data_IF_915578119577
#
_entry.id   IF_915578119577
#
_cell.length_a   1.000
_cell.length_b   1.000
_cell.length_c   1.000
_cell.angle_alpha   90.00
_cell.angle_beta   90.00
_cell.angle_gamma   90.00
#
_symmetry.space_group_name_H-M   'P 1'
#
loop_
_entity.id
_entity.type
_entity.pdbx_description
1 polymer ?
#
# COMPACT_ATOMS: atom_id res chain seq x y z
N UNK A 1 -0.41 39.19 -5.26
CA UNK A 1 -0.99 38.13 -4.76
C UNK A 1 -2.19 37.54 -5.84
N UNK A 2 -2.66 38.45 -6.07
CA UNK A 2 -4.10 38.08 -6.74
C UNK A 2 -3.71 37.44 -8.24
N UNK A 3 -2.69 37.44 -8.82
CA UNK A 3 -2.52 37.20 -10.46
C UNK A 3 -2.03 35.74 -10.23
N UNK A 4 -0.97 35.49 -9.17
CA UNK A 4 -0.35 33.88 -8.72
C UNK A 4 -1.84 32.66 -8.56
N UNK A 5 -2.88 33.18 -7.92
CA UNK A 5 -4.17 32.23 -7.67
C UNK A 5 -5.00 32.37 -8.92
N UNK A 6 -5.16 33.54 -9.57
CA UNK A 6 -5.50 33.18 -10.84
C UNK A 6 -5.36 32.52 -12.28
N UNK A 7 -3.70 32.69 -12.41
CA UNK A 7 -3.30 31.44 -13.00
C UNK A 7 -3.06 30.05 -12.24
N UNK A 8 -3.05 29.76 -10.87
CA UNK A 8 -3.73 27.95 -10.49
C UNK A 8 -5.15 28.00 -10.86
N UNK A 9 -6.10 29.13 -10.82
CA UNK A 9 -7.42 28.60 -11.69
C UNK A 9 -7.44 28.37 -12.92
N UNK A 10 -7.11 29.02 -13.39
CA UNK A 10 -6.99 29.30 -15.27
C UNK A 10 -6.46 27.12 -15.42
N UNK A 11 -5.37 26.80 -14.42
CA UNK A 11 -4.70 25.37 -14.81
C UNK A 11 -5.78 24.38 -14.47
N UNK A 12 -6.88 24.85 -13.74
CA UNK A 12 -7.28 23.88 -12.57
C UNK A 12 -8.16 23.41 -13.71
N UNK A 13 -9.00 24.26 -14.57
CA UNK A 13 -10.04 24.74 -15.35
C UNK A 13 -9.45 24.06 -16.91
N UNK A 14 -8.57 24.47 -17.50
CA UNK A 14 -7.84 23.59 -18.52
C UNK A 14 -7.79 22.58 -18.90
N UNK A 15 -7.16 22.42 -17.51
CA UNK A 15 -7.56 20.51 -17.24
C UNK A 15 -8.72 20.00 -17.58
N UNK A 16 -8.74 18.61 -18.26
CA UNK A 16 -9.93 17.41 -18.41
C UNK A 16 -10.50 16.88 -17.50
N UNK A 17 -9.19 17.14 -16.25
CA UNK A 17 -9.66 15.99 -14.47
C UNK A 17 -9.53 17.16 -13.47
N UNK A 18 -9.48 18.44 -13.90
CA UNK A 18 -9.62 19.64 -12.95
C UNK A 18 -8.32 19.51 -11.49
N UNK A 19 -7.21 18.68 -11.96
CA UNK A 19 -6.18 18.17 -11.64
C UNK A 19 -5.45 19.46 -11.04
N UNK A 20 -4.91 19.68 -9.97
CA UNK A 20 -3.65 21.08 -9.20
C UNK A 20 -2.55 20.65 -10.04
N UNK A 21 -1.38 21.52 -9.85
CA UNK A 21 0.05 21.17 -10.32
C UNK A 21 0.78 20.28 -9.57
N UNK A 22 0.41 20.07 -8.63
CA UNK A 22 0.94 18.91 -7.81
C UNK A 22 0.65 17.55 -8.26
N UNK A 23 -0.66 17.13 -8.46
CA UNK A 23 -1.41 16.39 -9.16
C UNK A 23 -0.78 15.77 -10.30
N UNK A 24 -0.84 17.04 -10.58
CA UNK A 24 0.14 16.14 -12.31
C UNK A 24 1.39 16.19 -11.92
N UNK A 25 2.20 16.65 -11.21
CA UNK A 25 3.85 15.96 -11.31
C UNK A 25 3.87 14.80 -10.24
N UNK A 26 2.99 14.55 -9.30
CA UNK A 26 2.71 13.37 -8.42
C UNK A 26 1.99 11.68 -9.24
N UNK A 27 1.16 12.50 -10.53
CA UNK A 27 0.63 11.13 -11.12
C UNK A 27 -0.43 10.93 -10.40
N UNK A 28 -1.22 11.28 -9.37
CA UNK A 28 -2.35 11.16 -8.98
C UNK A 28 -3.97 11.90 -9.45
N UNK A 29 -4.84 11.19 -8.94
CA UNK A 29 -5.83 11.45 -9.98
C UNK A 29 -6.94 12.07 -8.63
N UNK A 30 -7.60 12.82 -8.62
CA UNK A 30 -8.87 13.09 -7.51
C UNK A 30 -10.16 12.56 -8.12
N UNK A 31 -10.32 11.56 -7.92
CA UNK A 31 -12.09 11.07 -7.77
C UNK A 31 -12.93 11.97 -6.95
N UNK A 32 -14.07 12.65 -7.47
CA UNK A 32 -15.27 13.63 -6.90
C UNK A 32 -16.12 11.95 -7.22
N UNK A 33 -16.43 11.39 -5.88
CA UNK A 33 -17.47 10.45 -5.37
C UNK A 33 -18.79 11.16 -5.68
N UNK A 34 -19.63 11.37 -6.69
CA UNK A 34 -20.92 11.98 -6.83
C UNK A 34 -21.70 11.31 -5.47
N UNK A 35 -22.61 12.29 -4.84
CA UNK A 35 -23.32 11.75 -3.46
C UNK A 35 -24.67 11.47 -3.84
N UNK A 36 -24.70 10.91 -4.65
CA UNK A 36 -25.65 9.88 -4.96
C UNK A 36 -25.35 8.75 -3.67
N UNK A 37 -26.39 8.61 -2.99
CA UNK A 37 -26.33 7.21 -2.05
C UNK A 37 -25.92 5.94 -2.61
N UNK A 38 -24.74 5.46 -3.07
CA UNK A 38 -23.85 4.78 -3.08
C UNK A 38 -24.12 3.62 -1.68
N UNK A 39 -24.88 2.98 -1.57
CA UNK A 39 -24.87 2.11 -0.51
C UNK A 39 -23.34 2.29 -0.11
N UNK A 40 -23.60 2.91 1.25
CA UNK A 40 -22.26 3.33 2.00
C UNK A 40 -21.29 1.87 1.75
N UNK A 41 -20.13 1.85 1.09
CA UNK A 41 -18.95 1.14 1.27
C UNK A 41 -19.17 1.52 2.75
N UNK A 42 -19.37 0.72 3.34
CA UNK A 42 -19.74 0.69 4.71
C UNK A 42 -18.40 1.20 5.52
N UNK A 43 -18.41 2.27 6.57
CA UNK A 43 -17.22 2.75 7.09
C UNK A 43 -15.98 1.40 7.21
N UNK A 44 -15.24 1.71 6.55
CA UNK A 44 -14.37 0.29 6.97
C UNK A 44 -13.97 0.44 8.19
N UNK A 45 -14.68 0.64 9.08
CA UNK A 45 -14.50 0.30 10.74
C UNK A 45 -15.55 -0.94 11.06
N UNK A 46 -16.18 -1.71 10.06
CA UNK A 46 -16.82 -2.57 10.22
C UNK A 46 -15.64 -3.32 10.13
N UNK A 47 -15.50 -4.21 11.65
CA UNK A 47 -14.33 -5.28 11.77
C UNK A 47 -13.36 -5.36 10.65
N UNK A 48 -12.06 -4.66 10.13
CA UNK A 48 -11.27 -4.93 9.78
C UNK A 48 -10.36 -6.58 9.88
N UNK A 49 -10.96 -7.10 9.25
CA UNK A 49 -10.47 -8.73 9.51
C UNK A 49 -9.68 -8.55 10.63
N UNK A 50 -9.24 -9.34 12.08
CA UNK A 50 -8.21 -9.10 12.46
C UNK A 50 -7.23 -9.77 11.17
N UNK A 51 -5.85 -9.33 11.05
CA UNK A 51 -4.96 -9.83 10.41
C UNK A 51 -5.41 -12.04 10.95
N UNK A 52 -5.12 -12.66 10.01
CA UNK A 52 -5.25 -14.28 10.40
C UNK A 52 -3.92 -14.50 11.78
N UNK A 53 -3.92 -14.94 12.53
CA UNK A 53 -3.11 -14.72 13.50
C UNK A 53 -1.73 -14.90 12.52
N UNK A 54 -0.48 -14.70 12.88
CA UNK A 54 0.39 -15.27 12.02
C UNK A 54 0.70 -15.83 12.93
N UNK A 55 0.48 -17.62 12.31
CA UNK A 55 1.19 -18.65 13.24
C UNK A 55 2.45 -18.09 13.60
N UNK A 56 3.05 -18.06 14.81
CA UNK A 56 4.68 -17.81 15.54
C UNK A 56 5.14 -18.30 14.13
N UNK A 57 5.82 -17.21 13.41
CA UNK A 57 6.92 -18.04 12.36
C UNK A 57 8.12 -17.25 12.74
N UNK A 58 9.02 -18.07 12.61
CA UNK A 58 10.17 -17.68 13.17
C UNK A 58 11.13 -16.63 12.45
N UNK A 59 11.27 -15.67 13.06
CA UNK A 59 11.86 -14.27 12.40
C UNK A 59 13.17 -14.72 11.34
N UNK A 60 13.12 -14.24 10.48
CA UNK A 60 14.48 -14.31 9.41
C UNK A 60 15.14 -13.33 8.85
N UNK A 61 16.31 -13.04 9.17
CA UNK A 61 17.53 -12.45 9.22
C UNK A 61 17.09 -12.34 7.43
N UNK A 62 17.22 -11.21 6.63
CA UNK A 62 16.92 -10.90 5.24
C UNK A 62 18.14 -11.40 4.65
N UNK A 63 18.35 -11.98 3.68
CA UNK A 63 19.73 -12.05 3.15
C UNK A 63 20.41 -11.77 2.06
N UNK A 64 20.14 -9.91 2.42
CA UNK A 64 20.88 -9.32 1.47
C UNK A 64 20.16 -7.91 2.53
N UNK A 65 20.99 -6.80 2.93
CA UNK A 65 20.47 -5.40 3.71
C UNK A 65 19.95 -4.86 2.87
N UNK A 66 18.50 -4.47 3.61
CA UNK A 66 17.43 -3.93 3.14
C UNK A 66 17.88 -2.19 3.27
N UNK A 67 17.17 -1.36 2.42
CA UNK A 67 16.74 -0.05 2.74
C UNK A 67 15.99 0.28 3.63
N UNK A 68 15.63 1.40 4.15
CA UNK A 68 14.60 1.44 4.39
C UNK A 68 13.10 1.75 3.78
N UNK A 69 12.93 1.90 3.15
CA UNK A 69 12.16 2.03 1.84
C UNK A 69 11.17 0.45 1.92
N UNK A 70 12.38 -0.34 1.28
CA UNK A 70 12.08 -2.30 1.36
C UNK A 70 11.85 -2.12 2.85
N UNK A 71 12.47 -1.59 3.98
CA UNK A 71 11.71 -2.21 5.25
C UNK A 71 10.72 -1.77 5.74
N UNK A 72 10.17 -0.07 4.98
CA UNK A 72 8.48 0.14 5.25
C UNK A 72 7.76 -0.48 4.64
N UNK A 73 8.31 -1.23 3.21
CA UNK A 73 7.35 -1.84 2.20
C UNK A 73 6.69 -3.51 3.00
N UNK A 74 7.82 -4.13 3.64
CA UNK A 74 7.68 -5.05 4.42
C UNK A 74 6.69 -4.67 5.57
N UNK A 75 7.15 -3.79 6.23
CA UNK A 75 5.68 -3.41 7.18
C UNK A 75 4.85 -3.39 6.82
N UNK A 76 4.40 -2.18 5.56
CA UNK A 76 3.26 -2.12 4.97
C UNK A 76 2.35 -3.35 4.91
N UNK A 77 2.99 -4.15 3.96
CA UNK A 77 2.41 -5.52 3.43
C UNK A 77 1.90 -6.56 5.21
N UNK A 78 2.67 -6.35 6.10
CA UNK A 78 2.03 -6.73 7.22
C UNK A 78 1.16 -6.17 7.81
N UNK A 79 0.45 -4.97 7.66
CA UNK A 79 -0.11 -4.21 8.16
C UNK A 79 -1.63 -4.27 7.37
N UNK A 80 -1.44 -4.37 6.17
CA UNK A 80 -2.53 -4.46 4.95
C UNK A 80 -3.00 -6.09 4.66
N UNK A 81 -2.24 -7.07 5.11
CA UNK A 81 -2.67 -8.35 5.24
C UNK A 81 -4.13 -8.47 5.41
N UNK A 82 -4.79 -8.08 6.31
CA UNK A 82 -5.74 -8.66 6.43
C UNK A 82 -7.02 -7.73 5.32
N UNK A 83 -6.69 -7.13 5.05
CA UNK A 83 -7.16 -5.95 3.93
C UNK A 83 -7.54 -7.01 2.40
N UNK A 84 -6.20 -7.64 1.93
CA UNK A 84 -6.35 -8.48 0.77
C UNK A 84 -6.58 -9.93 0.84
N UNK A 85 -7.74 -10.05 -0.49
CA UNK A 85 -7.82 -11.40 -0.52
C UNK A 85 -6.50 -13.02 -0.65
N UNK A 86 -6.53 -13.82 -0.29
CA UNK A 86 -5.34 -14.78 -0.18
C UNK A 86 -4.82 -14.21 -1.32
N UNK A 87 -5.04 -15.27 -2.63
CA UNK A 87 -4.44 -14.93 -3.81
C UNK A 87 -3.95 -13.43 -4.07
N UNK A 88 -4.07 -12.31 -3.69
CA UNK A 88 -3.76 -10.74 -3.89
C UNK A 88 -2.35 -10.91 -2.93
N UNK A 89 -2.54 -11.19 -1.75
CA UNK A 89 -1.22 -12.00 -0.90
C UNK A 89 -0.43 -11.97 -1.73
N UNK A 90 -0.83 -13.46 -2.52
CA UNK A 90 0.62 -14.10 -3.00
C UNK A 90 0.86 -13.52 -3.90
N UNK A 91 -0.18 -13.11 -5.11
CA UNK A 91 0.72 -11.94 -5.93
C UNK A 91 1.80 -10.95 -5.82
N UNK A 92 1.71 -10.29 -4.37
CA UNK A 92 2.04 -9.07 -4.42
C UNK A 92 3.52 -10.12 -3.45
N UNK A 93 3.59 -11.10 -2.85
CA UNK A 93 4.69 -12.01 -2.17
C UNK A 93 5.56 -12.41 -3.11
N UNK A 94 4.90 -12.91 -4.54
CA UNK A 94 5.53 -13.63 -5.48
C UNK A 94 6.42 -12.37 -6.30
N UNK A 95 6.13 -11.15 -6.37
CA UNK A 95 7.17 -10.42 -6.59
C UNK A 95 8.33 -10.00 -5.81
N UNK A 96 8.47 -10.39 -4.67
CA UNK A 96 9.83 -10.84 -3.89
C UNK A 96 10.29 -12.26 -4.67
N UNK A 97 10.41 -12.41 -5.46
CA UNK A 97 10.32 -13.99 -5.62
C UNK A 97 12.20 -13.82 -6.04
N UNK A 98 12.89 -12.99 -6.46
CA UNK A 98 14.42 -12.88 -6.60
C UNK A 98 14.65 -12.37 -5.54
N UNK A 99 14.27 -12.35 -4.43
CA UNK A 99 14.86 -12.40 -3.10
C UNK A 99 14.56 -13.18 -2.28
N UNK A 100 13.62 -14.11 -1.87
CA UNK A 100 12.96 -15.08 -1.07
C UNK A 100 13.08 -16.22 -1.81
N UNK A 101 13.56 -16.24 -2.82
CA UNK A 101 13.37 -17.81 -4.03
C UNK A 101 11.95 -18.07 -3.87
N UNK A 102 10.91 -17.89 -3.07
CA UNK A 102 10.29 -18.18 -2.80
C UNK A 102 8.92 -17.95 -3.70
N UNK A 103 7.76 -18.55 -4.03
CA UNK A 103 6.31 -18.56 -4.70
C UNK A 103 5.52 -19.38 -3.57
N UNK A 104 3.70 -18.71 -3.90
CA UNK A 104 2.74 -19.10 -3.71
C UNK A 104 2.65 -18.71 -2.42
N UNK A 105 1.97 -19.55 -1.40
CA UNK A 105 1.73 -19.83 -0.09
C UNK A 105 3.38 -19.28 1.09
N UNK A 106 4.44 -20.06 0.16
CA UNK A 106 5.41 -19.88 0.73
C UNK A 106 5.94 -18.49 1.06
N UNK A 107 6.07 -18.20 -0.32
CA UNK A 107 6.47 -16.82 -0.65
C UNK A 107 6.01 -15.34 0.44
N UNK A 108 4.60 -15.51 0.87
CA UNK A 108 3.42 -14.99 1.55
C UNK A 108 4.50 -14.75 3.53
N UNK A 109 4.64 -16.80 3.60
CA UNK A 109 5.06 -16.56 5.11
C UNK A 109 6.85 -15.93 5.40
N UNK A 110 7.24 -16.50 3.96
CA UNK A 110 8.89 -15.61 4.12
C UNK A 110 8.83 -14.52 4.25
N UNK A 111 8.08 -13.59 3.51
CA UNK A 111 7.85 -11.99 3.43
C UNK A 111 7.52 -11.72 4.65
N UNK A 112 6.11 -12.29 5.34
CA UNK A 112 6.18 -12.06 7.12
C UNK A 112 6.97 -12.43 8.02
N UNK A 113 8.12 -13.51 7.88
CA UNK A 113 9.52 -13.75 8.43
C UNK A 113 10.22 -12.74 8.37
N UNK A 114 10.88 -12.15 7.61
CA UNK A 114 11.16 -11.18 7.44
C UNK A 114 10.98 -9.96 8.02
N UNK A 115 9.88 -9.44 7.95
CA UNK A 115 8.80 -8.11 8.23
C UNK A 115 9.06 -8.71 9.84
N UNK A 116 8.67 -9.67 10.65
CA UNK A 116 9.15 -10.04 12.29
C UNK A 116 10.18 -10.05 12.76
N UNK A 117 10.90 -10.07 11.58
CA UNK A 117 12.39 -9.88 12.01
C UNK A 117 13.07 -7.95 12.41
N UNK A 118 12.80 -7.09 10.97
CA UNK A 118 12.96 -5.99 11.46
C UNK A 118 12.10 -5.02 12.33
N UNK A 119 10.97 -5.66 12.80
CA UNK A 119 10.19 -5.22 14.18
C UNK A 119 10.85 -5.63 14.81
N UNK A 120 11.52 -6.37 15.43
CA UNK A 120 12.34 -7.07 16.80
C UNK A 120 13.93 -6.36 16.10
N UNK A 121 14.14 -6.05 15.33
CA UNK A 121 15.79 -5.17 15.16
C UNK A 121 15.57 -3.56 15.45
N UNK A 122 14.38 -3.18 15.35
CA UNK A 122 14.08 -1.76 15.94
C UNK A 122 14.51 -1.28 17.34
#
# INVERSE_FOLDING_TARGET
LVHTYLFGAIAMVCGKRFQRLGDLAAGTMVVYADDRPHQAAAPVTASLPQPPPLEPLRPVMPRYPLHRDEQVAFASYRDRLSLWSQARRVELANHLHPLTRKEGPEAVNEVLRIGAWIEESK
#
